data_IF_110301062214
#
_entry.id   IF_110301062214
#
_cell.length_a   1.000
_cell.length_b   1.000
_cell.length_c   1.000
_cell.angle_alpha   90.00
_cell.angle_beta   90.00
_cell.angle_gamma   90.00
#
_symmetry.space_group_name_H-M   'P 1'
#
loop_
_entity.id
_entity.type
_entity.pdbx_description
1 polymer ?
#
# COMPACT_ATOMS: atom_id res chain seq x y z
N UNK A 1 -23.05 -3.83 -2.75
CA UNK A 1 -23.05 -2.45 -3.27
C UNK A 1 -21.83 -1.63 -4.30
N UNK A 2 -22.20 -1.80 -5.35
CA UNK A 2 -21.30 -1.46 -6.77
C UNK A 2 -19.97 -2.11 -7.57
N UNK A 3 -20.69 -3.27 -7.90
CA UNK A 3 -19.19 -3.86 -8.79
C UNK A 3 -20.15 -2.65 -10.32
N UNK A 4 -19.02 -1.53 -10.40
CA UNK A 4 -18.71 -0.72 -11.55
C UNK A 4 -18.37 -1.49 -12.91
N UNK A 5 -19.03 -1.71 -13.23
CA UNK A 5 -18.82 -1.11 -15.01
C UNK A 5 -17.78 -1.78 -15.54
N UNK A 6 -16.85 -3.06 -14.69
CA UNK A 6 -15.96 -2.99 -15.47
C UNK A 6 -16.27 -4.77 -16.85
N UNK A 7 -16.06 -3.86 -18.08
CA UNK A 7 -16.45 -5.38 -19.23
C UNK A 7 -15.60 -6.36 -18.97
N UNK A 8 -16.13 -7.33 -19.42
CA UNK A 8 -15.58 -8.70 -19.15
C UNK A 8 -14.37 -8.72 -19.34
N UNK A 9 -13.60 -7.80 -20.54
CA UNK A 9 -12.27 -7.34 -21.14
C UNK A 9 -11.45 -6.83 -20.05
N UNK A 10 -12.28 -5.99 -19.55
CA UNK A 10 -11.38 -5.10 -18.41
C UNK A 10 -10.49 -5.99 -17.32
N UNK A 11 -11.81 -6.71 -16.91
CA UNK A 11 -11.26 -7.75 -15.94
C UNK A 11 -9.86 -8.68 -16.34
N UNK A 12 -10.22 -9.59 -16.99
CA UNK A 12 -9.20 -9.97 -17.85
C UNK A 12 -8.01 -9.21 -18.29
N UNK A 13 -7.59 -7.72 -18.79
CA UNK A 13 -6.84 -7.44 -19.17
C UNK A 13 -6.12 -7.17 -17.59
N UNK A 14 -6.60 -6.35 -16.38
CA UNK A 14 -6.20 -6.26 -15.19
C UNK A 14 -5.46 -7.66 -14.84
N UNK A 15 -6.44 -8.87 -14.40
CA UNK A 15 -5.76 -9.77 -14.25
C UNK A 15 -4.27 -10.32 -15.18
N UNK A 16 -4.68 -10.10 -16.75
CA UNK A 16 -2.90 -9.91 -17.48
C UNK A 16 -1.78 -9.04 -16.84
N UNK A 17 -2.21 -7.95 -16.86
CA UNK A 17 -1.20 -6.73 -16.30
C UNK A 17 -0.94 -7.21 -14.79
N UNK A 18 -1.57 -7.55 -13.93
CA UNK A 18 -1.18 -8.00 -12.14
C UNK A 18 -0.20 -9.48 -12.64
N UNK A 19 -0.70 -10.72 -13.18
CA UNK A 19 -0.31 -11.70 -13.30
C UNK A 19 1.31 -11.54 -13.98
N UNK A 20 1.52 -10.20 -14.97
CA UNK A 20 3.02 -10.12 -15.82
C UNK A 20 3.77 -9.21 -14.41
N UNK A 21 3.24 -8.69 -13.63
CA UNK A 21 3.89 -8.00 -12.62
C UNK A 21 4.29 -9.06 -11.67
N UNK A 22 3.52 -10.02 -10.91
CA UNK A 22 3.77 -11.03 -10.41
C UNK A 22 4.98 -11.83 -10.90
N UNK A 23 5.06 -12.14 -12.74
CA UNK A 23 6.27 -12.83 -12.97
C UNK A 23 7.58 -11.60 -12.48
N UNK A 24 7.49 -10.68 -13.06
CA UNK A 24 8.97 -9.74 -12.59
C UNK A 24 8.98 -9.79 -10.78
N UNK A 25 8.22 -9.63 -10.07
CA UNK A 25 8.09 -9.14 -8.72
C UNK A 25 8.03 -10.54 -8.11
N UNK A 26 8.29 -11.86 -8.21
CA UNK A 26 7.50 -13.07 -7.81
C UNK A 26 7.36 -12.79 -5.48
N UNK A 27 8.03 -11.87 -5.23
CA UNK A 27 7.55 -11.76 -3.94
C UNK A 27 6.60 -10.96 -3.45
N UNK A 28 5.59 -10.26 -4.97
CA UNK A 28 4.35 -9.62 -4.64
C UNK A 28 3.32 -10.59 -4.95
N UNK A 29 2.25 -10.31 -4.49
CA UNK A 29 0.68 -10.96 -4.77
C UNK A 29 -0.37 -9.44 -4.88
N UNK A 30 -1.36 -9.58 -5.77
CA UNK A 30 -2.53 -9.00 -5.76
C UNK A 30 -3.87 -9.19 -4.77
N UNK A 31 -4.19 -8.66 -3.86
CA UNK A 31 -5.27 -9.02 -3.19
C UNK A 31 -6.48 -7.66 -2.95
N UNK A 32 -7.88 -8.41 -3.41
CA UNK A 32 -8.49 -7.23 -3.16
C UNK A 32 -8.57 -6.94 -1.79
N UNK A 33 -9.09 -5.12 -1.41
CA UNK A 33 -9.29 -4.74 0.17
C UNK A 33 -10.82 -4.74 -0.18
N UNK A 34 -11.19 -3.89 1.26
CA UNK A 34 -13.20 -4.25 1.58
C UNK A 34 -13.68 -3.07 0.46
N UNK A 35 -12.79 -2.12 0.13
CA UNK A 35 -13.45 -0.77 -1.26
C UNK A 35 -13.48 -1.89 -2.43
N UNK A 36 -12.89 -2.61 -2.80
CA UNK A 36 -12.93 -3.22 -3.99
C UNK A 36 -11.37 -3.07 -4.66
N UNK A 37 -10.56 -2.38 -4.16
CA UNK A 37 -9.50 -2.23 -5.39
C UNK A 37 -8.41 -3.14 -5.20
N UNK A 38 -7.62 -3.08 -5.83
CA UNK A 38 -6.21 -3.88 -5.66
C UNK A 38 -5.65 -3.76 -5.65
N UNK A 39 -4.65 -4.32 -4.66
CA UNK A 39 -3.50 -3.69 -3.98
C UNK A 39 -2.48 -4.56 -3.96
N UNK A 40 -0.82 -4.80 -4.20
CA UNK A 40 0.12 -4.91 -4.56
C UNK A 40 0.76 -5.29 -2.34
N UNK A 41 0.74 -6.16 -2.31
CA UNK A 41 0.81 -7.04 -0.99
C UNK A 41 2.13 -8.20 -1.19
N UNK A 42 2.86 -8.18 -0.41
CA UNK A 42 4.44 -9.11 0.16
C UNK A 42 3.35 -10.42 0.04
N UNK A 43 3.81 -11.49 -0.96
CA UNK A 43 3.08 -12.66 -0.58
C UNK A 43 2.82 -13.43 0.55
N UNK A 44 4.10 -12.72 1.68
CA UNK A 44 3.70 -13.49 3.17
C UNK A 44 4.18 -12.01 4.18
N UNK A 45 3.12 -10.85 3.77
CA UNK A 45 3.90 -9.78 4.62
C UNK A 45 1.94 -9.11 3.94
N UNK A 46 2.34 -7.67 5.14
CA UNK A 46 1.93 -6.31 4.70
C UNK A 46 1.88 -6.15 2.96
N UNK A 47 0.74 -4.81 2.98
CA UNK A 47 0.83 -4.26 1.67
C UNK A 47 1.99 -3.58 1.66
N UNK A 48 2.57 -3.34 -0.02
CA UNK A 48 3.29 -2.64 -0.42
C UNK A 48 3.69 -1.27 0.39
N UNK A 49 2.58 -0.63 0.36
CA UNK A 49 2.50 0.71 0.18
C UNK A 49 2.86 1.32 2.36
N UNK A 50 2.81 0.15 3.01
CA UNK A 50 2.96 0.52 4.38
C UNK A 50 4.62 0.00 4.56
N UNK A 51 5.30 -0.41 3.85
CA UNK A 51 6.60 -0.55 3.71
C UNK A 51 7.43 0.73 3.26
N UNK A 52 6.61 1.18 2.19
CA UNK A 52 6.83 2.44 1.54
C UNK A 52 6.60 3.34 2.19
N UNK A 53 5.34 3.89 3.56
CA UNK A 53 5.37 4.52 4.16
C UNK A 53 6.27 4.76 5.52
N UNK A 54 6.54 3.23 6.01
CA UNK A 54 7.57 2.83 7.07
C UNK A 54 9.21 3.69 5.99
N UNK A 55 9.66 3.33 5.08
CA UNK A 55 10.41 3.79 4.31
C UNK A 55 10.62 5.43 3.88
N UNK A 56 9.77 6.00 4.02
CA UNK A 56 9.41 7.48 4.06
C UNK A 56 9.30 7.96 5.02
N UNK A 57 9.24 7.33 6.51
CA UNK A 57 9.39 7.73 7.82
C UNK A 57 10.68 8.22 8.01
N UNK A 58 11.32 7.94 7.81
CA UNK A 58 13.22 7.87 7.39
C UNK A 58 13.24 9.35 6.94
N UNK A 59 14.48 9.72 7.16
CA UNK A 59 15.62 11.23 6.76
C UNK A 59 15.93 10.28 5.64
N UNK A 60 15.76 10.97 4.19
CA UNK A 60 16.37 10.33 3.32
C UNK A 60 18.15 9.73 3.44
N UNK A 61 19.40 10.34 4.45
CA UNK A 61 19.74 10.11 4.65
C UNK A 61 20.26 8.38 5.12
N UNK A 62 19.24 8.15 6.04
CA UNK A 62 19.09 7.15 7.25
C UNK A 62 18.24 5.85 6.58
N UNK A 63 17.78 6.22 5.47
CA UNK A 63 17.03 5.40 4.78
C UNK A 63 18.14 4.01 4.59
N UNK A 64 17.95 2.88 5.52
CA UNK A 64 18.57 1.78 5.18
C UNK A 64 17.66 0.58 5.49
N UNK A 65 18.14 -0.63 4.27
CA UNK A 65 16.96 -2.10 4.38
C UNK A 65 16.90 -2.52 5.87
N UNK A 66 18.76 -2.61 6.35
CA UNK A 66 17.97 -3.40 7.87
C UNK A 66 17.19 -2.64 8.75
N UNK A 67 17.17 -1.17 8.74
CA UNK A 67 16.59 -0.56 9.73
C UNK A 67 14.97 -0.61 9.77
N UNK A 68 14.59 -1.03 8.27
CA UNK A 68 12.86 -1.41 8.53
C UNK A 68 13.25 -2.97 8.59
N UNK A 69 14.02 -3.79 8.64
CA UNK A 69 13.86 -5.60 9.11
C UNK A 69 13.88 -5.18 10.38
N UNK A 70 14.42 -4.79 11.09
CA UNK A 70 14.35 -4.51 12.68
C UNK A 70 12.93 -4.31 13.09
N UNK A 71 12.47 -2.82 12.42
CA UNK A 71 11.60 -2.27 12.73
C UNK A 71 9.85 -3.35 12.48
N UNK A 72 10.02 -3.60 11.05
CA UNK A 72 9.19 -4.67 10.80
C UNK A 72 8.93 -5.69 10.89
N UNK A 73 10.07 -6.53 11.94
CA UNK A 73 10.57 -7.79 11.63
C UNK A 73 10.32 -8.67 10.54
N UNK A 74 10.67 -8.17 9.34
CA UNK A 74 10.07 -8.81 8.06
C UNK A 74 11.60 -9.39 7.47
N UNK A 75 12.04 -10.67 6.50
CA UNK A 75 13.01 -10.80 6.19
C UNK A 75 13.28 -9.79 4.96
N UNK A 76 14.68 -9.50 4.98
CA UNK A 76 15.34 -8.38 3.73
C UNK A 76 15.07 -8.61 2.94
N UNK A 77 14.66 -9.93 2.03
CA UNK A 77 14.51 -10.29 0.94
C UNK A 77 12.67 -9.84 0.81
N UNK A 78 11.84 -9.79 1.72
CA UNK A 78 10.66 -9.28 1.33
C UNK A 78 10.38 -7.48 1.36
N UNK A 79 11.70 -6.90 2.32
CA UNK A 79 11.51 -5.53 1.92
C UNK A 79 12.30 -4.97 1.30
N UNK A 80 13.17 -5.68 -0.23
CA UNK A 80 13.99 -5.33 -0.71
C UNK A 80 12.98 -5.64 -2.30
N UNK A 81 12.01 -6.74 -2.28
CA UNK A 81 10.86 -7.09 -3.25
C UNK A 81 9.45 -5.90 -3.37
N UNK A 82 9.24 -5.53 -1.96
CA UNK A 82 8.80 -4.15 -1.85
C UNK A 82 9.25 -2.86 -2.15
N UNK A 83 10.48 -2.64 -2.00
CA UNK A 83 11.12 -0.97 -2.16
C UNK A 83 11.35 -1.70 -3.79
N UNK A 84 11.48 -2.68 -4.36
CA UNK A 84 11.87 -2.93 -6.00
C UNK A 84 10.68 -2.76 -6.69
N UNK A 85 9.08 -2.97 -6.19
CA UNK A 85 7.80 -3.24 -6.61
C UNK A 85 7.65 -1.33 -6.70
N UNK A 86 8.09 -0.94 -5.75
CA UNK A 86 7.65 0.02 -5.74
C UNK A 86 8.09 1.21 -6.44
N UNK A 87 9.47 1.02 -6.74
CA UNK A 87 10.89 1.87 -7.69
C UNK A 87 9.80 1.86 -8.95
N UNK A 88 9.22 0.22 -9.47
CA UNK A 88 8.60 0.45 -10.93
C UNK A 88 7.39 0.87 -10.72
N UNK A 89 6.56 1.01 -9.72
CA UNK A 89 5.18 1.45 -9.67
C UNK A 89 5.03 2.87 -8.41
N UNK A 90 5.73 3.85 -8.97
CA UNK A 90 6.08 4.58 -7.84
C UNK A 90 4.18 5.34 -7.52
N UNK A 91 3.86 5.59 -8.87
CA UNK A 91 2.73 6.68 -8.64
C UNK A 91 1.22 5.93 -8.17
N UNK A 92 1.47 4.77 -8.54
CA UNK A 92 0.37 3.76 -7.88
C UNK A 92 0.54 3.78 -6.07
N UNK A 93 1.40 3.53 -6.00
CA UNK A 93 1.59 3.53 -4.22
C UNK A 93 2.03 4.84 -3.38
N UNK A 94 2.50 5.80 -3.68
CA UNK A 94 2.64 6.93 -3.49
C UNK A 94 0.89 7.66 -3.86
N UNK A 95 0.18 7.30 -4.62
CA UNK A 95 -1.10 7.69 -4.38
C UNK A 95 -2.00 6.71 -3.26
N UNK A 96 -1.56 5.76 -3.12
CA UNK A 96 -2.78 4.55 -1.80
C UNK A 96 -1.90 5.43 -1.00
N UNK A 97 -0.96 5.75 -0.43
CA UNK A 97 -0.02 6.24 0.68
C UNK A 97 -0.95 7.92 0.90
N UNK A 98 -1.27 8.87 -0.17
CA UNK A 98 -1.71 10.18 0.21
C UNK A 98 -2.94 9.73 0.19
N UNK A 99 -3.77 9.00 -0.53
CA UNK A 99 -5.48 8.54 0.16
C UNK A 99 -5.66 8.09 1.41
N UNK A 100 -4.56 7.47 1.85
CA UNK A 100 -4.43 6.77 3.49
C UNK A 100 -4.16 8.08 4.53
N UNK A 101 -3.18 8.97 4.02
CA UNK A 101 -3.24 9.97 5.06
C UNK A 101 -4.55 11.35 5.00
N UNK A 102 -4.70 11.40 3.75
CA UNK A 102 -5.81 12.04 4.19
C UNK A 102 -7.46 11.47 4.43
N UNK A 103 -7.59 10.46 4.40
CA UNK A 103 -8.55 9.52 5.58
C UNK A 103 -7.93 9.61 6.77
N UNK A 104 -6.91 9.55 7.30
CA UNK A 104 -6.31 9.57 8.62
C UNK A 104 -6.43 10.98 9.42
N UNK A 105 -6.53 12.13 8.25
CA UNK A 105 -6.67 13.36 8.86
C UNK A 105 -7.63 13.62 8.83
N UNK A 106 -8.76 13.03 7.79
CA UNK A 106 -10.20 13.11 7.75
C UNK A 106 -11.03 12.42 8.99
N UNK A 107 -10.42 11.43 9.73
CA UNK A 107 -11.09 10.82 11.24
C UNK A 107 -10.26 11.65 12.39
N UNK A 108 -9.19 11.99 12.09
CA UNK A 108 -8.99 12.78 13.55
C UNK A 108 -9.67 13.90 13.34
N UNK A 109 -10.29 14.84 12.40
CA UNK A 109 -10.81 16.17 12.39
C UNK A 109 -12.19 15.63 13.23
N UNK A 110 -12.56 14.68 12.37
CA UNK A 110 -14.13 13.90 12.72
C UNK A 110 -14.01 13.84 13.76
N UNK A 111 -13.25 13.08 15.05
CA UNK A 111 -12.56 13.06 16.19
C UNK A 111 -13.12 14.11 17.06
N UNK A 112 -11.87 14.84 17.17
CA UNK A 112 -12.33 16.23 17.50
C UNK A 112 -13.56 17.23 17.60
N UNK A 113 -14.16 17.17 16.30
CA UNK A 113 -15.64 17.51 16.46
C UNK A 113 -16.43 16.94 17.41
N UNK A 114 -16.49 15.39 17.24
CA UNK A 114 -16.99 15.00 18.27
C UNK A 114 -16.95 15.48 20.23
N UNK A 115 -15.38 15.14 20.19
CA UNK A 115 -14.90 15.80 21.64
C UNK A 115 -15.04 17.09 21.93
N UNK A 116 -15.34 18.28 20.87
CA UNK A 116 -15.94 19.39 21.09
C UNK A 116 -17.20 19.44 21.73
N UNK A 117 -18.24 18.53 21.41
CA UNK A 117 -19.55 18.26 21.73
C UNK A 117 -20.00 17.68 22.78
N UNK A 118 -18.66 16.67 23.27
CA UNK A 118 -18.97 16.07 24.55
C UNK A 118 -18.31 16.89 25.56
N UNK A 119 -17.91 18.06 25.58
CA UNK A 119 -17.09 18.98 26.44
C UNK A 119 -17.84 20.09 26.70
N UNK A 120 -18.78 20.55 25.66
CA UNK A 120 -19.88 21.90 25.99
C UNK A 120 -21.08 21.30 27.11
#
# INVERSE_FOLDING_TARGET
MHLTGQTKSGVINSAVEEWLRMQVHTGIRFVTIETGERRARLVDGPEVWTIAEAWLAHEPERRRVPELVDLLGLPERSIEAALSYWADFRAEIDGVIERHRAAQDEALAAWERRRAIDAA
#
